data_IF_292390883880
#
_entry.id   IF_292390883880
#
_cell.length_a   1.000
_cell.length_b   1.000
_cell.length_c   1.000
_cell.angle_alpha   90.00
_cell.angle_beta   90.00
_cell.angle_gamma   90.00
#
_symmetry.space_group_name_H-M   'P 1'
#
loop_
_entity.id
_entity.type
_entity.pdbx_description
1 polymer ?
#
# COMPACT_ATOMS: atom_id res chain seq x y z
N UNK A 1 3.69 -5.82 48.95
CA UNK A 1 4.13 -4.54 48.33
C UNK A 1 3.45 -4.52 47.38
N UNK A 2 2.35 -3.80 47.44
CA UNK A 2 1.57 -3.08 46.16
C UNK A 2 1.84 -2.30 45.52
N UNK A 3 1.96 -2.49 44.68
CA UNK A 3 1.76 -1.96 42.99
C UNK A 3 0.97 -1.20 42.77
N UNK A 4 1.16 0.07 43.27
CA UNK A 4 0.34 0.78 42.22
C UNK A 4 0.42 0.86 41.09
N UNK A 5 -1.15 1.08 40.16
CA UNK A 5 -0.83 0.81 38.51
C UNK A 5 -0.53 2.49 37.97
N UNK A 6 0.58 1.99 37.01
CA UNK A 6 1.24 3.11 36.45
C UNK A 6 0.02 4.50 35.90
N UNK A 7 0.45 5.65 36.90
CA UNK A 7 -0.88 6.47 36.51
C UNK A 7 -0.94 7.27 35.10
N UNK A 8 0.03 6.87 34.66
CA UNK A 8 0.40 7.79 32.93
C UNK A 8 0.21 7.13 32.02
N UNK A 9 -0.99 7.18 30.81
CA UNK A 9 -1.28 6.43 30.14
C UNK A 9 -0.24 6.63 28.88
N UNK A 10 0.34 5.65 28.62
CA UNK A 10 1.60 5.42 27.60
C UNK A 10 0.78 6.37 26.35
N UNK A 11 1.32 7.33 25.62
CA UNK A 11 0.91 8.24 24.63
C UNK A 11 0.53 7.04 23.29
N UNK A 12 -0.93 7.45 22.68
CA UNK A 12 -1.14 6.60 21.74
C UNK A 12 -0.47 6.14 20.61
N UNK A 13 -0.44 5.36 20.59
CA UNK A 13 0.38 4.18 19.52
C UNK A 13 -0.09 5.40 17.79
N UNK A 14 0.78 5.59 17.04
CA UNK A 14 0.73 6.72 15.80
C UNK A 14 -0.06 5.82 14.95
N UNK A 15 -0.53 4.39 15.54
CA UNK A 15 -1.34 3.32 14.47
C UNK A 15 -2.08 2.52 15.48
N UNK A 16 -3.16 1.89 14.89
CA UNK A 16 -4.09 1.17 15.38
C UNK A 16 -3.70 -0.33 14.45
N UNK A 17 -3.70 -1.18 15.22
CA UNK A 17 -3.59 -2.62 14.70
C UNK A 17 -4.76 -3.32 14.80
N UNK A 18 -5.32 -3.36 13.58
CA UNK A 18 -6.53 -3.84 13.40
C UNK A 18 -6.67 -5.78 14.24
N UNK A 19 -6.46 -6.27 15.55
CA UNK A 19 -6.02 -6.83 16.25
C UNK A 19 -7.19 -7.15 17.65
N UNK A 20 -7.10 -8.67 17.69
CA UNK A 20 -8.09 -8.99 19.11
C UNK A 20 -7.58 -10.38 19.17
N UNK A 21 -8.19 -10.42 20.44
CA UNK A 21 -7.70 -11.86 20.83
C UNK A 21 -8.34 -13.35 20.41
N UNK A 22 -9.35 -12.86 19.33
CA UNK A 22 -9.52 -13.97 17.95
C UNK A 22 -8.29 -13.74 16.97
N UNK A 23 -7.80 -13.50 17.05
CA UNK A 23 -6.22 -13.23 15.95
C UNK A 23 -5.15 -14.07 16.92
N UNK A 24 -5.04 -13.63 18.51
CA UNK A 24 -3.63 -14.13 18.87
C UNK A 24 -4.30 -16.13 18.96
N UNK A 25 -5.21 -16.42 19.00
CA UNK A 25 -5.60 -17.76 19.59
C UNK A 25 -5.29 -18.33 17.73
N UNK A 26 -6.74 -18.09 16.91
CA UNK A 26 -5.89 -18.45 16.26
C UNK A 26 -4.66 -18.46 14.89
N UNK A 27 -3.99 -17.08 15.00
CA UNK A 27 -2.39 -17.41 14.65
C UNK A 27 -1.61 -18.26 15.36
N UNK A 28 -1.68 -18.46 16.83
CA UNK A 28 -0.79 -19.93 17.54
C UNK A 28 -0.96 -20.81 17.65
N UNK A 29 -2.54 -21.06 16.81
CA UNK A 29 -3.31 -22.43 16.63
C UNK A 29 -1.74 -22.97 15.54
N UNK A 30 -1.99 -21.67 14.42
CA UNK A 30 -1.22 -21.95 12.54
C UNK A 30 0.33 -21.89 12.78
N UNK A 31 0.50 -21.41 13.60
CA UNK A 31 2.30 -21.05 14.31
C UNK A 31 2.19 -22.48 14.90
N UNK A 32 1.75 -23.11 15.89
CA UNK A 32 2.34 -24.82 16.41
C UNK A 32 2.10 -25.60 15.32
N UNK A 33 1.13 -25.43 14.19
CA UNK A 33 1.29 -26.14 13.03
C UNK A 33 2.37 -26.75 12.06
N UNK A 34 2.59 -25.27 12.11
CA UNK A 34 3.83 -24.84 11.37
C UNK A 34 5.32 -25.39 11.75
N UNK A 35 5.15 -25.15 13.07
CA UNK A 35 6.19 -26.12 14.09
C UNK A 35 6.26 -27.00 13.78
N UNK A 36 5.27 -27.99 13.78
CA UNK A 36 5.43 -29.55 13.96
C UNK A 36 5.52 -30.13 12.40
N UNK A 37 5.06 -29.07 11.67
CA UNK A 37 5.45 -29.66 9.95
C UNK A 37 6.46 -29.48 9.31
N UNK A 38 7.75 -29.05 10.45
CA UNK A 38 9.04 -28.73 9.48
C UNK A 38 9.29 -28.13 8.33
N UNK A 39 8.06 -27.16 7.75
CA UNK A 39 7.94 -26.72 6.26
C UNK A 39 7.43 -25.47 6.71
N UNK A 40 8.72 -24.74 6.64
CA UNK A 40 8.81 -23.08 7.54
C UNK A 40 8.60 -22.15 5.95
N UNK A 41 8.86 -22.61 5.19
CA UNK A 41 8.49 -21.74 3.66
C UNK A 41 8.05 -22.63 2.38
N UNK A 42 7.31 -21.82 1.80
CA UNK A 42 6.97 -22.51 0.60
C UNK A 42 5.88 -23.61 0.54
N UNK A 43 5.31 -23.31 1.15
CA UNK A 43 4.15 -24.68 1.77
C UNK A 43 2.27 -23.77 2.34
N UNK A 44 1.66 -24.69 2.55
CA UNK A 44 0.15 -24.55 2.50
C UNK A 44 -0.16 -23.03 2.92
N UNK A 45 0.32 -22.19 4.19
CA UNK A 45 -0.09 -20.91 4.38
C UNK A 45 -0.05 -20.05 3.53
N UNK A 46 1.54 -20.15 2.53
CA UNK A 46 1.49 -19.29 2.08
C UNK A 46 0.62 -19.47 0.79
N UNK A 47 0.01 -20.43 0.31
CA UNK A 47 -0.96 -20.36 -1.11
C UNK A 47 -2.26 -20.27 0.32
N UNK A 48 -2.47 -20.36 0.74
CA UNK A 48 -4.17 -19.85 1.40
C UNK A 48 -3.83 -18.76 1.96
N UNK A 49 -3.20 -18.06 2.22
CA UNK A 49 -2.75 -16.27 1.95
C UNK A 49 -3.18 -15.39 0.81
N UNK A 50 -2.17 -16.19 -0.17
CA UNK A 50 -2.47 -15.64 -1.77
C UNK A 50 -3.71 -16.22 -2.08
N UNK A 51 -4.72 -17.37 -1.75
CA UNK A 51 -5.49 -17.16 -2.18
C UNK A 51 -7.11 -16.72 -1.58
N UNK A 52 -6.68 -16.72 -0.34
CA UNK A 52 -7.57 -15.48 1.00
C UNK A 52 -7.14 -14.11 -0.16
N UNK A 53 -5.89 -13.78 -0.29
CA UNK A 53 -5.56 -12.63 -0.54
C UNK A 53 -6.98 -12.09 -1.85
N UNK A 54 -6.51 -12.75 -3.52
CA UNK A 54 -7.08 -13.13 -4.20
C UNK A 54 -8.61 -13.47 -4.14
N UNK A 55 -9.17 -14.05 -3.43
CA UNK A 55 -10.69 -13.79 -3.04
C UNK A 55 -11.42 -12.67 -2.49
N UNK A 56 -10.38 -11.84 -1.85
CA UNK A 56 -10.81 -10.09 -1.39
C UNK A 56 -10.79 -9.20 -2.81
N UNK A 57 -9.15 -9.53 -3.39
CA UNK A 57 -9.02 -8.34 -4.15
C UNK A 57 -9.20 -8.85 -5.63
N UNK A 58 -9.74 -9.98 -6.02
CA UNK A 58 -10.19 -10.28 -7.24
C UNK A 58 -9.18 -10.81 -8.64
N UNK A 59 -8.30 -10.49 -8.14
CA UNK A 59 -6.60 -10.39 -8.79
C UNK A 59 -5.86 -11.69 -8.61
N UNK A 60 -5.34 -12.73 -9.18
CA UNK A 60 -4.01 -13.34 -9.09
C UNK A 60 -3.34 -12.40 -7.83
N UNK A 61 -2.79 -13.18 -7.01
CA UNK A 61 -1.52 -12.55 -5.81
C UNK A 61 -0.26 -13.15 -6.09
N UNK A 62 1.01 -12.88 -5.61
CA UNK A 62 2.06 -13.42 -5.31
C UNK A 62 2.70 -12.78 -3.77
N UNK A 63 2.96 -13.15 -3.20
CA UNK A 63 2.95 -12.57 -1.98
C UNK A 63 4.69 -12.43 -1.64
N UNK A 64 4.95 -11.58 -1.16
CA UNK A 64 7.07 -11.09 -0.65
C UNK A 64 6.83 -10.83 0.14
N UNK A 65 8.46 -11.09 0.92
CA UNK A 65 8.59 -10.43 2.59
C UNK A 65 8.40 -9.13 2.39
N UNK A 66 8.48 -8.17 1.85
CA UNK A 66 7.89 -7.04 1.98
C UNK A 66 7.73 -6.39 0.52
N UNK A 67 7.10 -4.81 0.32
CA UNK A 67 6.41 -4.13 -0.49
C UNK A 67 7.55 -3.89 -1.80
N UNK A 68 9.13 -3.32 -1.32
CA UNK A 68 9.81 -2.83 -1.87
C UNK A 68 10.33 -4.46 -2.94
N UNK A 69 10.62 -5.52 -2.55
CA UNK A 69 10.51 -6.82 -3.50
C UNK A 69 9.68 -7.25 -4.48
N UNK A 70 7.98 -7.01 -3.93
CA UNK A 70 7.44 -6.71 -5.17
C UNK A 70 7.54 -5.93 -5.89
N UNK A 71 7.94 -4.26 -5.84
CA UNK A 71 7.87 -3.30 -7.08
C UNK A 71 9.07 -4.06 -7.92
N UNK A 72 10.03 -4.45 -7.11
CA UNK A 72 11.19 -4.64 -7.70
C UNK A 72 11.25 -6.21 -9.19
N UNK A 73 10.60 -6.71 -8.59
CA UNK A 73 9.88 -7.91 -9.29
C UNK A 73 8.90 -7.15 -10.90
N UNK A 74 8.37 -6.04 -10.38
CA UNK A 74 7.48 -5.80 -11.35
C UNK A 74 8.29 -5.21 -12.23
N UNK A 75 9.20 -3.94 -11.56
CA UNK A 75 10.22 -3.07 -12.86
C UNK A 75 11.15 -3.75 -12.99
N UNK A 76 11.34 -5.04 -12.63
CA UNK A 76 12.39 -6.29 -13.53
C UNK A 76 11.00 -7.14 -14.54
N UNK A 77 10.44 -7.12 -14.45
CA UNK A 77 9.51 -8.04 -15.42
C UNK A 77 9.54 -6.87 -16.99
N UNK A 78 9.12 -5.42 -16.43
CA UNK A 78 8.65 -4.37 -17.25
C UNK A 78 10.30 -3.84 -18.27
N UNK A 79 11.28 -4.35 -17.92
CA UNK A 79 12.87 -4.18 -17.64
C UNK A 79 13.00 -2.53 -17.69
N UNK A 80 12.67 -1.57 -16.89
CA UNK A 80 12.58 -0.55 -16.77
C UNK A 80 14.12 0.31 -16.68
N UNK A 81 15.07 -0.71 -16.63
CA UNK A 81 16.66 -0.38 -17.01
C UNK A 81 16.79 0.80 -17.86
N UNK A 82 17.24 1.73 -17.74
CA UNK A 82 17.26 2.64 -19.05
C UNK A 82 16.31 3.56 -19.48
N UNK A 83 15.38 3.20 -18.70
CA UNK A 83 14.04 3.95 -19.36
C UNK A 83 13.95 5.44 -18.32
N UNK A 84 12.69 6.01 -18.79
CA UNK A 84 11.91 7.42 -17.72
C UNK A 84 11.08 6.49 -17.07
N UNK A 85 10.58 6.50 -15.90
CA UNK A 85 9.72 6.30 -15.35
C UNK A 85 9.06 7.55 -14.08
N UNK A 86 7.81 7.79 -14.61
CA UNK A 86 6.91 8.71 -13.66
C UNK A 86 6.69 8.09 -12.38
N UNK A 87 7.27 8.80 -11.31
CA UNK A 87 6.67 9.06 -10.16
C UNK A 87 5.76 9.99 -9.59
N UNK A 88 4.49 10.05 -8.44
CA UNK A 88 4.32 11.49 -7.64
C UNK A 88 5.59 11.53 -6.42
N UNK A 89 5.56 12.76 -6.82
CA UNK A 89 6.47 13.36 -5.83
C UNK A 89 5.96 13.10 -4.01
N UNK A 90 4.34 13.10 -3.66
CA UNK A 90 4.14 12.81 -2.40
C UNK A 90 3.80 11.55 -2.55
N UNK A 91 4.83 11.00 -2.07
CA UNK A 91 4.83 9.25 -1.68
C UNK A 91 6.13 9.00 -1.00
N UNK A 92 5.86 7.73 -0.55
CA UNK A 92 6.98 6.69 0.36
C UNK A 92 8.11 7.10 -0.57
N UNK A 93 8.85 7.40 0.49
CA UNK A 93 10.80 6.92 -0.86
C UNK A 93 10.81 5.97 -1.46
N UNK A 94 10.00 4.38 -0.83
CA UNK A 94 10.13 3.46 -1.50
C UNK A 94 10.27 3.44 -2.82
N UNK A 95 8.83 4.06 -3.48
CA UNK A 95 8.58 4.43 -4.95
C UNK A 95 9.62 4.78 -6.06
N UNK A 96 9.94 5.69 -5.67
CA UNK A 96 10.50 6.25 -6.74
C UNK A 96 12.14 5.58 -6.69
N UNK A 97 12.64 5.29 -5.16
CA UNK A 97 13.91 4.36 -5.22
C UNK A 97 13.65 3.30 -5.56
N UNK A 98 12.97 2.34 -5.60
CA UNK A 98 12.62 1.22 -6.80
C UNK A 98 12.95 1.36 -7.66
N UNK A 99 12.11 2.49 -8.24
CA UNK A 99 12.35 2.56 -9.92
C UNK A 99 14.04 2.83 -9.92
N UNK A 100 14.66 3.96 -9.30
CA UNK A 100 15.93 4.34 -9.39
C UNK A 100 17.34 3.15 -9.11
N UNK A 101 16.92 2.38 -8.75
CA UNK A 101 17.64 1.01 -7.99
C UNK A 101 17.71 -0.60 -9.33
N UNK A 102 16.84 0.17 -10.08
CA UNK A 102 16.18 -0.66 -11.19
C UNK A 102 16.87 -0.37 -12.29
N UNK A 103 17.30 0.80 -12.16
CA UNK A 103 18.44 1.42 -13.24
C UNK A 103 17.47 2.32 -14.20
N UNK A 104 16.31 3.15 -13.25
CA UNK A 104 15.49 3.69 -14.37
C UNK A 104 15.85 5.20 -14.22
N UNK A 105 15.56 6.31 -15.11
CA UNK A 105 15.16 7.54 -14.74
C UNK A 105 14.41 7.81 -14.60
N UNK A 106 14.44 8.54 -13.13
CA UNK A 106 13.11 9.07 -12.25
C UNK A 106 12.54 10.51 -12.63
N UNK A 107 11.36 10.78 -12.68
CA UNK A 107 10.55 11.86 -13.46
C UNK A 107 9.77 12.38 -12.09
N UNK A 108 9.17 13.03 -11.29
CA UNK A 108 8.22 13.37 -10.65
C UNK A 108 7.26 14.48 -11.48
N UNK A 109 6.21 13.91 -11.02
CA UNK A 109 4.72 14.98 -10.94
C UNK A 109 4.52 15.18 -10.13
N UNK A 110 3.39 16.51 -9.64
CA UNK A 110 2.74 16.74 -9.08
C UNK A 110 1.08 16.26 -8.65
N UNK A 111 0.70 16.16 -7.41
CA UNK A 111 -0.27 15.77 -6.56
C UNK A 111 -1.71 16.73 -6.92
N UNK A 112 -2.84 16.57 -6.70
CA UNK A 112 -3.99 17.18 -6.26
C UNK A 112 -4.09 17.08 -4.89
N UNK A 113 -4.63 18.69 -4.43
CA UNK A 113 -4.60 19.13 -3.50
C UNK A 113 -5.68 18.47 -2.60
N UNK A 114 -7.12 18.18 -2.86
CA UNK A 114 -7.99 17.26 -2.39
C UNK A 114 -8.05 15.89 -2.23
N UNK A 115 -6.86 15.27 -2.81
CA UNK A 115 -6.83 13.70 -2.71
C UNK A 115 -5.56 13.30 -2.21
N UNK A 116 -4.40 14.04 -2.49
CA UNK A 116 -3.35 14.09 -2.07
C UNK A 116 -2.51 13.59 -3.17
N UNK A 117 -3.27 12.10 -3.86
CA UNK A 117 -2.93 11.97 -5.29
C UNK A 117 -1.87 12.17 -6.11
N UNK A 118 -1.21 11.60 -7.15
CA UNK A 118 -1.12 12.40 -8.47
C UNK A 118 -2.25 12.85 -9.39
N UNK A 119 -1.76 14.00 -9.78
CA UNK A 119 -2.53 14.99 -10.71
C UNK A 119 -2.39 14.59 -11.69
N UNK A 120 -3.88 14.77 -12.73
CA UNK A 120 -3.61 14.09 -14.26
C UNK A 120 -3.15 14.99 -15.55
N UNK A 121 -3.36 16.09 -14.50
CA UNK A 121 -2.94 17.48 -15.40
C UNK A 121 -1.18 18.03 -15.92
N UNK A 122 -1.02 17.05 -14.24
CA UNK A 122 0.56 17.43 -14.45
C UNK A 122 1.17 15.72 -14.38
N UNK A 123 0.85 14.79 -14.79
CA UNK A 123 1.05 13.73 -15.28
C UNK A 123 0.98 13.68 -16.85
N UNK A 124 -0.08 13.95 -17.55
CA UNK A 124 -0.19 14.11 -18.78
C UNK A 124 1.15 14.85 -19.47
N UNK A 125 1.16 16.26 -19.04
CA UNK A 125 2.47 17.25 -19.05
C UNK A 125 3.36 16.48 -19.72
N UNK A 126 3.62 15.72 -17.96
CA UNK A 126 5.04 15.10 -18.20
C UNK A 126 5.30 13.99 -18.79
N UNK A 127 4.10 12.94 -19.24
CA UNK A 127 4.31 11.55 -19.68
C UNK A 127 4.78 12.36 -21.26
N UNK A 128 3.60 13.59 -21.86
CA UNK A 128 4.35 14.11 -23.29
C UNK A 128 5.59 14.08 -23.72
N UNK A 129 6.14 14.93 -22.28
CA UNK A 129 7.50 15.77 -22.56
C UNK A 129 8.54 14.88 -21.96
N UNK A 130 7.94 13.25 -21.38
CA UNK A 130 9.52 12.72 -21.19
C UNK A 130 9.07 11.37 -21.51
N UNK A 131 8.17 11.45 -22.24
CA UNK A 131 7.57 9.92 -23.17
C UNK A 131 8.06 8.34 -22.26
N UNK A 132 7.84 8.83 -20.88
CA UNK A 132 7.62 7.24 -19.94
C UNK A 132 7.65 6.10 -20.60
N UNK A 133 8.28 4.63 -20.11
CA UNK A 133 7.73 3.41 -20.26
C UNK A 133 7.16 3.30 -19.33
N UNK A 134 7.34 3.28 -18.33
CA UNK A 134 6.22 2.69 -16.79
C UNK A 134 5.61 4.33 -16.02
N UNK A 135 4.66 4.32 -15.59
CA UNK A 135 4.15 5.03 -14.28
C UNK A 135 3.85 4.69 -13.15
N UNK A 136 3.89 5.18 -11.88
CA UNK A 136 3.32 4.73 -10.61
C UNK A 136 2.16 6.16 -10.62
N UNK A 137 1.24 5.07 -10.13
CA UNK A 137 0.25 5.89 -9.42
C UNK A 137 0.04 5.49 -7.82
N UNK A 138 0.53 6.49 -6.88
CA UNK A 138 0.17 6.41 -5.58
C UNK A 138 -1.43 6.24 -5.17
N UNK A 139 -1.89 5.26 -4.26
CA UNK A 139 -3.09 5.61 -3.69
C UNK A 139 -2.67 5.83 -1.78
N UNK A 140 -3.08 6.92 -1.65
CA UNK A 140 -2.85 7.34 -0.66
C UNK A 140 -4.01 7.42 0.59
N UNK A 141 -3.44 7.25 1.96
CA UNK A 141 -4.52 7.59 3.43
C UNK A 141 -6.02 6.78 3.27
N UNK A 142 -5.66 5.53 2.41
CA UNK A 142 -6.72 4.32 2.48
C UNK A 142 -7.47 4.52 1.24
N UNK A 143 -7.83 5.34 0.36
CA UNK A 143 -8.25 5.69 -0.38
C UNK A 143 -8.32 5.64 -2.06
N UNK A 144 -8.95 5.26 -3.46
CA UNK A 144 -8.16 5.70 -4.62
C UNK A 144 -8.21 6.68 -4.80
N UNK A 145 -6.81 6.75 -5.76
CA UNK A 145 -6.70 8.42 -6.25
C UNK A 145 -7.59 8.61 -7.49
N UNK A 146 -8.22 9.98 -6.96
CA UNK A 146 -8.89 10.26 -7.50
C UNK A 146 -9.28 10.46 -9.14
N UNK A 147 -7.87 10.80 -9.81
CA UNK A 147 -7.84 10.67 -11.03
C UNK A 147 -7.41 9.41 -11.83
N UNK A 148 -7.54 8.10 -11.00
CA UNK A 148 -7.10 7.20 -11.54
C UNK A 148 -7.70 6.34 -13.06
N UNK A 149 -9.07 6.40 -13.02
CA UNK A 149 -9.88 6.40 -14.47
C UNK A 149 -8.93 6.90 -15.47
N UNK A 150 -8.80 8.75 -15.33
CA UNK A 150 -8.54 9.32 -16.60
C UNK A 150 -6.82 8.84 -16.69
N UNK A 151 -5.92 8.98 -15.96
CA UNK A 151 -4.59 8.45 -15.76
C UNK A 151 -4.44 7.05 -16.73
N UNK A 152 -5.25 5.63 -16.13
CA UNK A 152 -5.02 4.70 -16.52
C UNK A 152 -5.66 4.86 -18.11
N UNK A 153 -6.35 5.35 -18.25
CA UNK A 153 -7.33 5.51 -19.57
C UNK A 153 -6.31 5.91 -20.87
N UNK A 154 -5.51 7.11 -20.38
CA UNK A 154 -4.52 7.98 -21.05
C UNK A 154 -3.39 6.72 -21.08
N UNK A 155 -2.42 5.83 -20.29
CA UNK A 155 -1.71 5.01 -20.14
C UNK A 155 -1.93 4.07 -21.02
N UNK A 156 -3.21 3.90 -21.41
CA UNK A 156 -3.26 2.66 -22.30
C UNK A 156 -3.68 3.43 -23.76
N UNK A 157 -4.01 4.47 -23.72
CA UNK A 157 -3.98 5.11 -24.74
C UNK A 157 -2.32 5.27 -25.86
N UNK A 158 -1.69 5.43 -24.57
CA UNK A 158 -0.19 5.60 -25.07
C UNK A 158 0.72 4.48 -25.09
N UNK A 159 0.10 3.66 -24.55
CA UNK A 159 1.08 2.73 -24.42
C UNK A 159 2.31 2.45 -23.18
N UNK A 160 1.81 3.06 -22.09
CA UNK A 160 2.42 3.44 -20.73
C UNK A 160 2.06 2.47 -19.89
N UNK A 161 3.23 1.64 -18.92
CA UNK A 161 2.42 0.44 -18.27
C UNK A 161 2.32 1.70 -17.16
N UNK A 162 1.14 0.99 -16.17
CA UNK A 162 0.66 1.58 -14.90
C UNK A 162 0.88 0.99 -14.03
N UNK A 163 1.73 1.02 -13.14
CA UNK A 163 1.97 0.27 -11.84
C UNK A 163 0.61 0.89 -10.78
N UNK A 164 0.11 0.26 -10.00
CA UNK A 164 -0.69 1.15 -8.90
C UNK A 164 0.38 0.80 -7.51
N UNK A 165 1.21 1.55 -6.91
CA UNK A 165 1.40 1.39 -5.16
C UNK A 165 0.14 1.62 -4.67
N UNK A 166 -0.42 0.36 -4.68
CA UNK A 166 -1.62 0.33 -3.04
C UNK A 166 -1.17 0.08 -1.94
N UNK A 167 -0.35 0.54 -1.04
CA UNK A 167 0.56 0.27 0.31
C UNK A 167 -0.24 0.26 1.06
N UNK A 168 -1.23 1.66 0.92
CA UNK A 168 -2.02 2.14 1.94
C UNK A 168 -3.63 2.26 1.49
N UNK A 169 -4.03 1.04 0.44
CA UNK A 169 -5.78 0.94 -0.32
C UNK A 169 -6.18 -0.09 0.20
N UNK A 170 -5.32 -0.95 1.03
CA UNK A 170 -6.04 -2.24 1.65
C UNK A 170 -7.56 -2.32 2.30
N UNK A 171 -8.91 -2.38 1.70
CA UNK A 171 -10.31 -2.00 1.96
C UNK A 171 -10.75 -1.03 1.39
N UNK A 172 -10.08 -0.28 0.23
CA UNK A 172 -10.54 0.85 -0.74
C UNK A 172 -11.47 -0.03 -1.47
N UNK A 173 -12.26 0.78 -2.05
CA UNK A 173 -13.10 0.24 -3.47
C UNK A 173 -13.64 1.60 -4.15
N UNK A 174 -13.89 1.69 -5.40
CA UNK A 174 -14.78 2.81 -6.14
C UNK A 174 -15.36 1.59 -7.46
N UNK A 175 -16.68 1.77 -6.57
CA UNK A 175 -18.03 0.93 -7.85
C UNK A 175 -17.56 -0.55 -7.96
N UNK A 176 -16.81 -0.97 -7.17
CA UNK A 176 -17.41 -2.27 -7.20
C UNK A 176 -15.60 -2.74 -7.36
N UNK A 177 -14.71 -1.55 -8.00
CA UNK A 177 -13.45 -1.89 -8.57
C UNK A 177 -11.78 -1.88 -7.36
N UNK A 178 -11.39 -2.58 -7.15
CA UNK A 178 -10.37 -2.87 -5.63
C UNK A 178 -8.82 -2.09 -6.10
N UNK A 179 -8.65 -1.21 -5.57
CA UNK A 179 -7.20 -1.13 -5.93
C UNK A 179 -6.17 -2.62 -6.47
N UNK A 180 -5.29 -1.97 -7.38
CA UNK A 180 -4.50 -2.70 -8.24
C UNK A 180 -5.20 -3.17 -9.51
N UNK A 181 -6.25 -3.20 -9.66
CA UNK A 181 -6.85 -3.85 -10.70
C UNK A 181 -7.17 -2.56 -11.84
N UNK A 182 -6.79 -1.05 -11.94
CA UNK A 182 -6.99 -0.26 -13.15
C UNK A 182 -5.51 -0.19 -13.77
N UNK A 183 -4.40 -0.41 -13.21
CA UNK A 183 -3.44 -0.66 -14.24
C UNK A 183 -2.98 -1.74 -14.17
N UNK A 184 -1.45 -2.10 -14.79
CA UNK A 184 -1.27 -3.48 -15.08
C UNK A 184 -0.94 -4.82 -14.25
N UNK A 185 -0.34 -3.90 -12.95
CA UNK A 185 -0.24 -4.39 -11.54
C UNK A 185 -0.47 -3.30 -10.53
N UNK A 186 -0.72 -3.84 -9.87
CA UNK A 186 -0.85 -3.24 -8.24
C UNK A 186 -0.04 -4.07 -7.00
N UNK A 187 0.94 -3.17 -6.03
CA UNK A 187 1.70 -3.57 -5.11
C UNK A 187 1.19 -3.04 -3.52
N UNK A 188 0.87 -3.68 -2.76
CA UNK A 188 0.61 -3.50 -1.43
C UNK A 188 1.58 -3.78 -0.42
N UNK A 189 1.15 -3.51 0.53
CA UNK A 189 2.11 -3.18 2.09
C UNK A 189 1.56 -3.62 2.96
N UNK A 190 2.26 -4.84 3.66
CA UNK A 190 1.65 -5.28 4.82
C UNK A 190 2.60 -5.23 6.28
N UNK A 191 3.45 -3.73 5.89
CA UNK A 191 4.46 -3.51 7.13
C UNK A 191 3.25 -3.41 8.39
N UNK A 192 4.16 -2.86 9.25
CA UNK A 192 3.11 -3.27 10.67
C UNK A 192 2.21 -2.00 11.14
N UNK A 193 2.46 -1.01 10.21
CA UNK A 193 1.19 0.25 10.76
C UNK A 193 0.25 0.34 9.47
N UNK A 194 0.11 -1.16 8.63
CA UNK A 194 -0.92 -0.75 7.28
C UNK A 194 -2.03 -1.53 8.53
N UNK A 195 -3.28 -0.86 7.35
CA UNK A 195 -5.02 -1.21 7.79
C UNK A 195 -4.67 -2.82 8.09
N UNK A 196 -3.95 -3.54 7.50
CA UNK A 196 -4.26 -5.35 8.20
C UNK A 196 -2.77 -5.18 7.82
N UNK A 197 -1.76 -6.22 8.57
CA UNK A 197 -0.25 -6.44 9.01
C UNK A 197 -0.28 -7.92 8.80
N UNK A 198 1.58 -7.89 8.53
CA UNK A 198 2.17 -9.30 8.70
C UNK A 198 3.48 -8.71 9.72
N UNK A 199 3.53 -7.58 10.23
CA UNK A 199 4.72 -6.86 10.49
C UNK A 199 5.83 -6.17 9.39
N UNK A 200 5.91 -7.53 8.68
CA UNK A 200 6.65 -7.25 7.26
C UNK A 200 5.91 -7.86 6.14
N UNK A 201 5.89 -7.27 4.90
CA UNK A 201 5.08 -8.30 3.77
C UNK A 201 4.60 -6.95 2.82
N UNK A 202 4.63 -8.08 1.92
CA UNK A 202 4.24 -7.55 0.19
C UNK A 202 3.15 -8.64 -0.55
N UNK A 203 2.47 -7.63 -1.48
CA UNK A 203 1.57 -8.10 -2.41
C UNK A 203 1.74 -8.00 -4.00
N UNK A 204 2.08 -8.70 -4.75
CA UNK A 204 1.85 -7.66 -6.00
C UNK A 204 0.46 -8.58 -6.67
N UNK A 205 -0.35 -8.08 -7.27
CA UNK A 205 -1.24 -8.46 -7.97
C UNK A 205 -1.33 -8.36 -9.57
N UNK A 206 -1.91 -8.71 -10.05
CA UNK A 206 -1.98 -8.27 -11.99
C UNK A 206 -3.10 -9.34 -12.61
N UNK A 207 -3.56 -8.68 -13.20
CA UNK A 207 -4.53 -9.75 -14.58
C UNK A 207 -3.45 -10.14 -15.74
N UNK A 208 -2.72 -9.88 -15.36
CA UNK A 208 -1.27 -10.45 -16.75
C UNK A 208 -0.77 -11.33 -16.27
N UNK A 209 -0.68 -12.65 -16.17
CA UNK A 209 -0.36 -13.84 -15.68
C UNK A 209 1.30 -14.28 -15.91
N UNK A 210 1.96 -13.46 -17.16
CA UNK A 210 3.30 -13.47 -17.30
C UNK A 210 4.14 -12.71 -16.41
N UNK A 211 3.46 -11.29 -16.02
CA UNK A 211 4.20 -10.73 -14.45
C UNK A 211 3.62 -11.79 -13.24
N UNK A 212 2.82 -12.33 -12.90
CA UNK A 212 2.84 -12.87 -11.75
C UNK A 212 3.74 -14.41 -11.79
N UNK A 213 3.97 -15.01 -12.93
CA UNK A 213 5.24 -15.92 -13.26
C UNK A 213 6.38 -15.36 -12.91
N UNK A 214 6.69 -14.17 -13.52
CA UNK A 214 8.07 -13.75 -13.37
C UNK A 214 8.29 -12.96 -11.96
N UNK A 215 7.29 -12.87 -10.86
CA UNK A 215 7.10 -12.48 -9.91
C UNK A 215 7.17 -13.61 -9.02
N UNK A 216 6.66 -14.62 -9.46
CA UNK A 216 7.11 -15.99 -8.61
C UNK A 216 8.57 -16.60 -8.61
N UNK A 217 9.02 -16.14 -9.83
CA UNK A 217 10.53 -16.66 -9.92
C UNK A 217 11.34 -15.52 -9.17
N UNK A 218 11.18 -14.13 -9.70
CA UNK A 218 11.49 -13.16 -8.94
C UNK A 218 11.92 -13.61 -7.36
N UNK A 219 10.93 -13.23 -6.64
CA UNK A 219 11.03 -13.58 -5.16
C UNK A 219 11.63 -14.68 -4.52
N UNK A 220 12.13 -15.78 -5.28
CA UNK A 220 12.82 -17.00 -5.20
C UNK A 220 14.06 -17.20 -5.97
N UNK A 221 15.18 -16.39 -6.59
CA UNK A 221 16.65 -16.30 -6.79
C UNK A 221 16.26 -17.04 -8.90
N UNK A 222 15.00 -16.62 -8.82
CA UNK A 222 14.79 -17.15 -10.41
C UNK A 222 14.40 -18.37 -10.19
N UNK A 223 14.19 -19.42 -9.55
CA UNK A 223 14.42 -20.79 -9.47
C UNK A 223 12.96 -21.25 -10.99
N UNK A 224 12.26 -20.27 -10.68
CA UNK A 224 10.74 -20.80 -11.56
C UNK A 224 11.26 -20.88 -13.20
N UNK A 225 12.17 -19.64 -13.33
CA UNK A 225 12.86 -19.32 -14.52
C UNK A 225 13.77 -20.45 -15.30
N UNK A 226 14.46 -21.04 -14.39
CA UNK A 226 15.63 -22.39 -14.41
C UNK A 226 17.03 -21.00 -14.25
N UNK A 227 16.69 -20.21 -13.36
CA UNK A 227 17.69 -18.92 -12.94
C UNK A 227 18.19 -18.05 -14.18
N UNK A 228 17.35 -18.17 -15.15
CA UNK A 228 17.21 -16.96 -15.67
C UNK A 228 16.85 -15.31 -15.11
N UNK A 229 16.33 -15.69 -14.48
CA UNK A 229 15.63 -13.91 -13.92
C UNK A 229 16.51 -13.74 -12.68
N UNK A 230 17.30 -12.72 -12.70
CA UNK A 230 18.52 -12.60 -11.57
C UNK A 230 17.86 -11.68 -10.44
N UNK A 231 17.77 -12.19 -9.75
CA UNK A 231 16.99 -11.78 -8.20
C UNK A 231 17.55 -12.15 -6.97
N UNK A 232 16.87 -11.73 -5.57
CA UNK A 232 17.67 -12.54 -4.23
C UNK A 232 16.51 -13.50 -4.20
N UNK A 233 16.33 -13.57 -2.79
CA UNK A 233 15.60 -14.06 -1.71
C UNK A 233 14.19 -12.54 -0.99
N UNK A 234 13.16 -12.68 -1.61
CA UNK A 234 11.99 -12.11 -1.49
C UNK A 234 11.09 -12.68 -0.77
N UNK A 235 11.29 -14.19 -0.22
CA UNK A 235 10.14 -15.14 0.19
C UNK A 235 9.35 -14.70 1.02
N UNK A 236 7.89 -14.25 1.20
CA UNK A 236 7.14 -14.77 2.69
C UNK A 236 7.42 -15.99 3.50
N UNK A 237 7.93 -16.14 4.55
CA UNK A 237 7.52 -17.30 5.21
C UNK A 237 6.35 -17.51 5.65
N UNK A 238 5.80 -19.33 6.20
CA UNK A 238 4.97 -19.87 6.44
C UNK A 238 4.43 -18.72 7.81
N UNK A 239 4.56 -18.60 8.82
CA UNK A 239 4.57 -17.97 9.74
C UNK A 239 3.70 -16.21 9.51
N UNK A 240 4.20 -15.51 8.57
CA UNK A 240 3.83 -14.58 8.21
C UNK A 240 2.51 -14.57 7.16
N UNK A 241 2.59 -15.83 6.24
CA UNK A 241 1.45 -15.96 5.86
C UNK A 241 0.37 -16.38 6.54
N UNK A 242 0.51 -17.06 7.17
CA UNK A 242 -0.49 -17.80 8.27
C UNK A 242 -0.93 -16.63 9.34
N UNK A 243 -0.44 -15.32 9.70
CA UNK A 243 -0.81 -13.92 10.41
C UNK A 243 -1.24 -13.51 9.16
N UNK A 244 -1.11 -13.69 8.28
CA UNK A 244 -1.60 -12.60 6.55
C UNK A 244 -2.77 -13.29 6.40
N UNK A 245 -3.17 -14.87 6.61
CA UNK A 245 -4.58 -15.46 6.05
C UNK A 245 -5.53 -14.45 7.54
N UNK A 246 -5.39 -14.70 8.56
CA UNK A 246 -5.84 -14.27 9.42
C UNK A 246 -6.49 -12.60 9.42
N UNK A 247 -5.69 -11.97 9.38
CA UNK A 247 -5.94 -10.72 8.92
C UNK A 247 -6.68 -10.20 7.85
N UNK A 248 -5.85 -10.82 6.61
CA UNK A 248 -7.11 -10.18 5.03
C UNK A 248 -8.86 -11.19 5.69
N UNK A 249 -8.92 -11.61 6.50
CA UNK A 249 -10.16 -12.89 6.50
C UNK A 249 -10.66 -11.44 7.83
N UNK A 250 -10.05 -11.07 8.75
CA UNK A 250 -10.70 -9.74 9.30
C UNK A 250 -10.74 -8.37 9.19
N UNK A 251 -10.03 -8.20 7.72
CA UNK A 251 -10.35 -7.12 6.95
C UNK A 251 -11.48 -6.57 6.51
N UNK A 252 -12.46 -6.95 6.49
CA UNK A 252 -13.93 -6.63 6.46
C UNK A 252 -14.43 -6.06 7.13
N UNK A 253 -14.08 -6.62 8.46
CA UNK A 253 -14.64 -6.05 9.65
C UNK A 253 -13.86 -5.05 10.39
N UNK A 254 -12.75 -4.68 10.43
CA UNK A 254 -11.80 -3.79 10.65
C UNK A 254 -11.89 -2.45 9.72
N UNK A 255 -12.00 -2.61 8.68
CA UNK A 255 -12.74 -1.49 7.55
C UNK A 255 -13.71 -1.37 7.66
N UNK A 256 -15.04 -2.11 7.97
CA UNK A 256 -16.47 -1.86 8.23
C UNK A 256 -16.79 -0.80 9.63
N UNK A 257 -15.73 -1.11 10.58
CA UNK A 257 -15.45 -0.11 11.79
C UNK A 257 -14.94 1.09 11.60
N UNK A 258 -14.06 1.07 11.17
CA UNK A 258 -13.33 2.33 10.54
C UNK A 258 -14.61 3.13 9.90
N UNK A 259 -14.80 2.93 8.55
CA UNK A 259 -15.86 3.55 7.89
C UNK A 259 -16.98 4.00 8.78
N UNK A 260 -17.73 3.32 10.00
CA UNK A 260 -18.56 3.72 10.76
C UNK A 260 -18.14 4.73 11.23
N UNK A 261 -16.98 5.14 12.10
CA UNK A 261 -16.46 5.74 13.18
C UNK A 261 -16.12 6.91 12.34
N UNK A 262 -15.72 7.00 10.84
CA UNK A 262 -14.91 8.03 10.08
C UNK A 262 -16.41 8.98 10.24
N UNK A 263 -17.86 8.15 9.34
CA UNK A 263 -18.82 8.74 9.00
C UNK A 263 -19.18 8.93 10.13
N UNK A 264 -20.05 8.39 11.11
CA UNK A 264 -20.58 8.77 12.51
C UNK A 264 -19.96 9.98 13.45
N UNK A 265 -18.39 9.48 13.63
CA UNK A 265 -17.72 10.81 14.23
C UNK A 265 -16.95 12.18 13.99
N UNK A 266 -15.91 11.56 13.40
CA UNK A 266 -15.14 12.39 12.48
C UNK A 266 -15.91 13.24 11.43
N UNK A 267 -16.80 12.93 10.53
CA UNK A 267 -16.93 13.49 9.83
C UNK A 267 -17.75 15.12 10.12
N UNK A 268 -18.78 14.78 11.26
CA UNK A 268 -19.35 16.37 11.72
C UNK A 268 -18.30 16.60 12.26
N UNK A 269 -17.17 16.38 12.99
CA UNK A 269 -16.06 17.02 13.07
C UNK A 269 -14.75 17.92 12.58
N UNK A 270 -14.88 17.41 11.41
CA UNK A 270 -13.55 18.02 10.18
C UNK A 270 -14.64 18.17 8.91
N UNK A 271 -15.01 19.45 8.78
CA UNK A 271 -15.74 19.83 7.12
C UNK A 271 -14.70 19.79 6.57
N UNK A 272 -13.37 20.52 6.66
CA UNK A 272 -11.94 20.31 5.56
C UNK A 272 -11.20 19.14 5.56
N UNK A 273 -11.52 18.06 5.03
CA UNK A 273 -11.24 16.83 4.62
C UNK A 273 -10.94 16.42 3.43
N UNK A 274 -10.62 15.25 3.17
CA UNK A 274 -10.34 14.65 2.17
C UNK A 274 -11.98 13.77 2.03
N UNK A 275 -12.72 14.28 0.85
CA UNK A 275 -13.90 13.99 0.85
C UNK A 275 -13.82 13.08 -0.48
N UNK A 276 -14.69 11.94 -0.26
CA UNK A 276 -14.29 10.53 -1.38
C UNK A 276 -15.73 11.03 -2.19
N UNK A 277 -15.42 10.60 -3.40
CA UNK A 277 -16.34 10.87 -4.31
C UNK A 277 -17.71 9.09 -4.36
N UNK A 278 -18.47 9.88 -4.87
CA UNK A 278 -19.89 9.03 -5.07
C UNK A 278 -19.05 7.52 -5.41
N UNK A 279 -20.02 6.57 -4.73
CA UNK A 279 -19.37 5.60 -5.41
C UNK A 279 -17.77 4.41 -4.75
N UNK A 280 -16.91 5.88 -4.08
CA UNK A 280 -15.95 5.42 -3.65
C UNK A 280 -16.25 5.23 -1.74
N UNK A 281 -15.56 4.27 -1.38
CA UNK A 281 -15.34 3.73 -0.35
C UNK A 281 -13.61 3.65 0.73
N UNK A 282 -13.19 4.12 1.50
CA UNK A 282 -11.85 3.88 1.86
C UNK A 282 -11.76 3.20 3.18
N UNK A 283 -10.97 2.22 2.99
CA UNK A 283 -9.98 1.66 4.16
C UNK A 283 -9.76 1.87 5.36
N UNK A 284 -9.70 3.37 5.41
CA UNK A 284 -8.89 4.44 6.12
C UNK A 284 -7.83 4.48 7.10
N UNK A 285 -6.76 3.90 6.29
CA UNK A 285 -5.04 3.79 6.77
C UNK A 285 -4.75 4.80 7.28
N UNK A 286 -5.41 6.07 6.87
CA UNK A 286 -5.43 7.34 7.62
C UNK A 286 -6.61 8.44 7.47
N UNK A 287 -6.83 9.19 8.30
CA UNK A 287 -7.66 9.99 8.11
C UNK A 287 -7.70 11.59 7.79
N UNK A 288 -7.73 11.69 6.56
CA UNK A 288 -6.44 13.15 6.75
C UNK A 288 -7.86 14.61 6.69
N UNK A 289 -7.33 15.76 7.05
CA UNK A 289 -7.83 16.58 7.17
C UNK A 289 -6.93 17.77 6.81
N UNK A 290 -7.71 19.12 6.49
CA UNK A 290 -6.46 20.33 5.82
C UNK A 290 -6.81 21.20 7.01
N UNK A 291 -7.02 20.85 7.94
CA UNK A 291 -7.59 22.55 9.30
C UNK A 291 -5.79 21.11 9.85
N UNK A 292 -5.37 22.22 10.47
CA UNK A 292 -4.61 22.04 11.95
C UNK A 292 -4.95 21.27 12.99
N UNK A 293 -4.73 19.95 13.75
CA UNK A 293 -5.18 19.54 15.25
C UNK A 293 -3.95 19.45 15.80
N UNK A 294 -4.43 19.88 17.10
CA UNK A 294 -3.75 19.05 18.48
C UNK A 294 -3.47 17.46 18.70
N UNK A 295 -4.40 17.23 18.22
CA UNK A 295 -4.20 16.00 18.35
C UNK A 295 -3.77 14.75 17.42
N UNK A 296 -3.14 15.66 15.92
CA UNK A 296 -3.02 14.96 15.26
C UNK A 296 -1.53 13.87 15.13
N UNK A 297 -1.88 12.80 14.35
CA UNK A 297 -0.76 11.66 14.26
C UNK A 297 0.09 12.11 13.30
N UNK A 298 0.35 13.23 13.05
CA UNK A 298 1.42 13.89 11.87
C UNK A 298 0.56 13.76 10.92
N UNK A 299 1.83 13.60 9.55
CA UNK A 299 1.11 13.93 8.33
C UNK A 299 1.42 12.52 7.44
N UNK A 300 0.91 12.19 6.67
CA UNK A 300 1.12 10.73 5.81
C UNK A 300 2.65 11.08 5.18
N UNK A 301 2.72 12.39 4.52
CA UNK A 301 4.43 12.72 4.23
C UNK A 301 4.76 13.73 4.55
N UNK A 302 5.83 14.29 5.22
CA UNK A 302 6.13 15.42 5.72
C UNK A 302 6.87 15.96 4.47
N UNK A 303 8.00 15.05 4.09
CA UNK A 303 9.00 15.60 3.07
C UNK A 303 8.51 15.15 1.73
N UNK A 304 8.24 15.68 0.71
CA UNK A 304 8.30 15.41 -0.92
C UNK A 304 9.78 14.51 -1.32
N UNK A 305 9.32 13.47 -1.77
CA UNK A 305 10.50 12.73 -2.48
C UNK A 305 11.17 13.22 -3.33
N UNK A 306 11.23 13.87 -4.58
CA UNK A 306 12.04 15.10 -5.24
C UNK A 306 12.97 15.85 -3.97
N UNK A 307 12.71 16.34 -3.26
CA UNK A 307 13.58 16.91 -1.89
C UNK A 307 14.14 16.22 -1.57
N UNK A 308 13.51 14.55 -0.94
CA UNK A 308 14.54 13.68 -0.49
C UNK A 308 15.98 13.06 -1.26
N UNK A 309 15.59 12.87 -2.84
CA UNK A 309 16.01 12.48 -3.71
C UNK A 309 17.01 13.67 -4.51
N UNK A 310 17.08 14.84 -3.73
CA UNK A 310 17.81 16.23 -4.14
C UNK A 310 17.55 16.36 -5.90
N UNK A 311 16.32 16.36 -6.18
CA UNK A 311 15.79 16.06 -7.71
C UNK A 311 15.17 17.80 -8.16
N UNK A 312 15.65 18.85 -8.45
CA UNK A 312 14.75 19.83 -9.15
C UNK A 312 13.71 19.88 -9.93
N UNK A 313 12.64 19.73 -9.29
CA UNK A 313 11.29 19.99 -9.36
C UNK A 313 10.02 21.10 -8.96
N UNK A 314 9.75 21.67 -10.01
CA UNK A 314 8.69 22.46 -9.85
C UNK A 314 7.04 21.79 -9.25
N UNK A 315 6.43 21.08 -8.19
CA UNK A 315 5.55 20.83 -7.69
C UNK A 315 4.52 21.12 -6.56
N UNK A 316 3.77 22.42 -7.09
CA UNK A 316 3.46 23.45 -5.86
C UNK A 316 2.14 22.66 -5.33
N UNK A 317 1.59 21.72 -5.64
CA UNK A 317 0.76 21.07 -4.84
C UNK A 317 1.23 20.44 -3.91
N UNK A 318 2.67 19.38 -4.02
CA UNK A 318 2.79 18.72 -3.36
C UNK A 318 3.78 19.43 -2.55
N UNK A 319 4.39 20.83 -2.53
CA UNK A 319 4.75 21.81 -1.57
C UNK A 319 3.83 22.14 -0.53
N UNK A 320 2.66 22.38 -1.25
CA UNK A 320 1.30 22.46 -0.38
C UNK A 320 0.93 21.63 0.49
N UNK A 321 0.48 20.04 -0.08
CA UNK A 321 -0.30 19.19 0.71
C UNK A 321 1.18 18.85 1.76
N UNK A 322 2.26 18.88 1.78
CA UNK A 322 3.21 18.30 2.26
C UNK A 322 2.98 19.20 4.12
N UNK A 323 3.13 20.37 3.84
CA UNK A 323 2.61 21.46 4.72
C UNK A 323 1.49 21.22 5.36
N UNK A 324 0.54 21.14 4.40
CA UNK A 324 -1.04 21.88 4.95
C UNK A 324 -2.34 20.12 4.82
N UNK A 325 -1.42 19.48 5.34
CA UNK A 325 -2.58 18.06 5.87
C UNK A 325 -1.90 17.35 7.08
N UNK A 326 -2.95 17.26 7.98
CA UNK A 326 -2.99 16.62 9.20
C UNK A 326 -3.41 15.29 9.20
N UNK A 327 -2.94 14.30 10.19
CA UNK A 327 -3.89 12.59 10.67
C UNK A 327 -4.50 12.90 11.46
N UNK A 328 -5.82 12.59 11.49
CA UNK A 328 -6.61 12.09 13.19
C UNK A 328 -6.19 10.94 13.80
N UNK A 329 -6.13 10.71 14.73
CA UNK A 329 -6.30 9.17 14.98
C UNK A 329 -7.68 8.75 14.56
N UNK A 330 -7.40 7.50 13.95
CA UNK A 330 -8.05 6.21 14.28
C UNK A 330 -7.92 5.01 13.73
N UNK A 331 -8.51 4.77 15.29
CA UNK A 331 -7.72 3.85 15.90
C UNK A 331 -8.74 2.31 16.08
N UNK A 332 -9.14 1.17 15.51
CA UNK A 332 -9.55 0.41 15.76
C UNK A 332 -9.06 -0.26 17.07
N UNK A 333 -10.23 -0.07 17.99
CA UNK A 333 -10.68 -1.09 19.60
C UNK A 333 -9.88 -2.30 19.75
N UNK A 334 -9.27 -2.36 20.24
CA UNK A 334 -9.04 -3.46 20.80
C UNK A 334 -9.95 -3.75 22.17
N UNK A 335 -10.54 -5.16 21.89
CA UNK A 335 -11.10 -5.94 23.12
C UNK A 335 -10.57 -5.63 24.37
N UNK A 336 -10.96 -4.73 25.48
CA UNK A 336 -10.38 -4.74 26.95
C UNK A 336 -9.97 -5.77 27.22
N UNK A 337 -8.92 -6.80 27.83
CA UNK A 337 -9.16 -8.02 28.33
C UNK A 337 -9.89 -7.26 29.65
N UNK A 338 -11.30 -8.08 29.82
CA UNK A 338 -12.04 -7.87 30.90
C UNK A 338 -11.41 -8.08 31.97
#
# INVERSE_FOLDING_TARGET
MSGQPDQNPSPPLPFSLGYDDRDEEEIMRRWRAILRSNKWSHAAQLEEFEAAWRAWNELPAVAFDNWAGGAMAVLDHFKVRGATVLCPSNTFLATPRAAQLSGAEVVFYDCNRHDLCGSFDDFVAKAERHRPALAFIVHIGGHIAFDIHKIAAYCRDKGIILVEDCAHAVGADWNGQKPGSFGDAGIFSLYATKTITTGEGGVVVSRHEDVLRHARSYRDYGRGSGYKVQSLNHRMDEFRAAFGTVQIRRMPEIVAWKQAYARDVLDPLYPDRVRLPEGMSSGFYKYIVFQNIPTSTGKVYELPCHRIMGVEANLPNTEWVAKNHWCVPLYYPRSSPE
#
